data_IF_588837773698
#
_entry.id   IF_588837773698
#
_cell.length_a   1.000
_cell.length_b   1.000
_cell.length_c   1.000
_cell.angle_alpha   90.00
_cell.angle_beta   90.00
_cell.angle_gamma   90.00
#
_symmetry.space_group_name_H-M   'P 1'
#
loop_
_entity.id
_entity.type
_entity.pdbx_description
1 polymer ?
#
# COMPACT_ATOMS: atom_id res chain seq x y z
N UNK A 1 -1.77 -5.95 -24.26
CA UNK A 1 0.17 -6.22 -24.44
C UNK A 1 0.91 -5.74 -23.31
N UNK A 2 0.61 -4.73 -22.35
CA UNK A 2 1.53 -4.51 -21.69
C UNK A 2 1.75 -5.41 -20.41
N UNK A 3 0.94 -5.66 -19.78
CA UNK A 3 0.40 -6.52 -18.95
C UNK A 3 0.72 -8.14 -19.16
N UNK A 4 0.21 -8.67 -20.33
CA UNK A 4 0.84 -9.82 -20.92
C UNK A 4 2.79 -9.75 -21.12
N UNK A 5 3.23 -8.59 -21.47
CA UNK A 5 4.41 -8.28 -21.08
C UNK A 5 5.41 -8.81 -19.82
N UNK A 6 4.80 -8.04 -19.14
CA UNK A 6 5.18 -8.10 -17.63
C UNK A 6 5.17 -9.64 -16.89
N UNK A 7 3.65 -10.34 -17.17
CA UNK A 7 3.29 -11.19 -16.82
C UNK A 7 4.57 -12.43 -17.18
N UNK A 8 5.25 -12.34 -18.53
CA UNK A 8 5.53 -12.91 -19.25
C UNK A 8 7.34 -12.37 -18.68
N UNK A 9 7.56 -11.19 -18.49
CA UNK A 9 9.02 -11.04 -17.83
C UNK A 9 8.91 -11.81 -16.30
N UNK A 10 7.68 -11.41 -15.27
CA UNK A 10 7.67 -11.72 -14.22
C UNK A 10 8.08 -13.30 -14.12
N UNK A 11 7.50 -14.35 -14.71
CA UNK A 11 7.78 -15.48 -15.44
C UNK A 11 9.24 -16.27 -15.39
N UNK A 12 9.84 -15.02 -16.15
CA UNK A 12 11.08 -15.68 -16.63
C UNK A 12 11.88 -14.88 -15.57
N UNK A 13 11.62 -13.97 -14.66
CA UNK A 13 12.93 -13.50 -13.66
C UNK A 13 12.41 -14.49 -12.58
N UNK A 14 11.32 -15.36 -12.55
CA UNK A 14 10.91 -16.29 -11.28
C UNK A 14 12.29 -17.66 -11.87
N UNK A 15 11.71 -17.81 -12.99
CA UNK A 15 11.94 -19.62 -13.54
C UNK A 15 13.90 -19.31 -13.92
N UNK A 16 14.36 -18.18 -14.19
CA UNK A 16 15.56 -18.34 -13.89
C UNK A 16 16.49 -17.72 -13.00
N UNK A 17 15.49 -17.60 -11.68
CA UNK A 17 15.91 -16.61 -10.59
C UNK A 17 16.66 -15.61 -10.54
N UNK A 18 16.42 -15.22 -11.47
CA UNK A 18 17.19 -13.92 -11.05
C UNK A 18 16.68 -12.98 -9.99
N UNK A 19 17.81 -13.11 -8.82
CA UNK A 19 17.90 -12.41 -8.00
C UNK A 19 18.07 -10.81 -7.39
N UNK A 20 18.51 -10.41 -9.01
CA UNK A 20 18.38 -8.61 -8.93
C UNK A 20 17.33 -7.96 -9.09
N UNK A 21 16.55 -8.33 -9.65
CA UNK A 21 15.37 -7.52 -10.17
C UNK A 21 13.88 -8.67 -9.66
N UNK A 22 13.56 -7.63 -8.53
CA UNK A 22 11.92 -8.15 -8.13
C UNK A 22 10.80 -7.81 -9.58
N UNK A 23 9.57 -8.74 -9.35
CA UNK A 23 8.90 -8.79 -10.60
C UNK A 23 7.46 -7.50 -10.91
N UNK A 24 7.79 -6.73 -9.20
CA UNK A 24 7.43 -5.24 -8.99
C UNK A 24 8.56 -4.47 -9.72
N UNK A 25 9.81 -4.45 -9.55
CA UNK A 25 10.79 -3.53 -10.46
C UNK A 25 11.11 -4.24 -11.62
N UNK A 26 10.80 -5.08 -12.28
CA UNK A 26 10.64 -5.53 -13.52
C UNK A 26 8.90 -5.38 -14.13
N UNK A 27 8.35 -5.29 -14.03
CA UNK A 27 7.11 -4.43 -14.29
C UNK A 27 7.33 -2.75 -14.56
N UNK A 28 7.87 -1.94 -13.34
CA UNK A 28 8.26 -0.57 -13.53
C UNK A 28 8.95 -0.46 -14.48
N UNK A 29 9.94 -1.44 -14.51
CA UNK A 29 11.02 -1.38 -16.34
C UNK A 29 10.63 -0.97 -17.34
N UNK A 30 9.84 -2.16 -17.58
CA UNK A 30 8.76 -2.63 -18.56
C UNK A 30 8.10 -1.49 -18.98
N UNK A 31 7.40 -0.93 -17.94
CA UNK A 31 6.54 0.67 -17.71
C UNK A 31 7.02 1.73 -18.43
N UNK A 32 8.11 2.06 -18.04
CA UNK A 32 9.03 3.08 -18.37
C UNK A 32 9.41 2.87 -20.12
N UNK A 33 9.88 1.74 -20.49
CA UNK A 33 10.39 1.08 -21.70
C UNK A 33 8.21 1.87 -22.54
N UNK A 34 7.64 1.24 -21.98
CA UNK A 34 6.83 1.31 -22.83
C UNK A 34 6.02 2.58 -22.83
N UNK A 35 6.55 3.40 -21.74
CA UNK A 35 5.75 5.10 -21.66
C UNK A 35 6.63 5.72 -23.10
N UNK A 36 8.15 5.44 -22.96
CA UNK A 36 9.00 6.17 -23.86
C UNK A 36 8.94 5.63 -24.67
N UNK A 37 7.82 4.78 -25.72
CA UNK A 37 7.41 4.24 -26.85
C UNK A 37 6.16 5.06 -27.27
N UNK A 38 5.68 5.03 -26.17
CA UNK A 38 4.34 6.52 -26.10
C UNK A 38 4.43 7.50 -26.34
N UNK A 39 5.80 7.91 -25.61
CA UNK A 39 5.79 9.17 -25.69
C UNK A 39 6.37 9.32 -27.27
N UNK A 40 7.16 8.55 -27.91
CA UNK A 40 8.25 8.78 -29.10
C UNK A 40 6.54 9.04 -30.47
N UNK A 41 5.85 8.01 -30.05
CA UNK A 41 4.62 7.68 -30.86
C UNK A 41 4.00 9.34 -31.06
N UNK A 42 3.95 9.86 -29.42
CA UNK A 42 2.81 10.91 -29.88
C UNK A 42 3.00 12.22 -30.11
N UNK A 43 4.50 12.41 -30.00
CA UNK A 43 5.30 13.17 -31.24
C UNK A 43 4.64 13.16 -32.94
N UNK A 44 4.24 12.26 -32.80
CA UNK A 44 3.33 12.19 -34.04
C UNK A 44 1.96 11.93 -33.88
N UNK A 45 1.49 12.94 -33.19
CA UNK A 45 -0.11 13.04 -33.47
C UNK A 45 -0.81 12.21 -31.94
N UNK A 46 -0.39 11.64 -31.46
CA UNK A 46 -1.10 10.61 -30.94
C UNK A 46 -1.43 11.29 -29.51
N UNK A 47 -2.79 11.12 -28.72
CA UNK A 47 -2.91 11.89 -27.67
C UNK A 47 -2.36 11.07 -26.30
N UNK A 48 -1.39 11.65 -25.66
CA UNK A 48 -1.09 11.75 -24.77
C UNK A 48 -1.81 11.17 -23.03
N UNK A 49 -2.99 11.60 -22.92
CA UNK A 49 -3.70 11.83 -21.97
C UNK A 49 -4.51 10.57 -21.45
N UNK A 50 -4.77 9.31 -22.78
CA UNK A 50 -5.10 7.93 -22.20
C UNK A 50 -4.20 7.51 -21.42
N UNK A 51 -2.89 7.77 -21.64
CA UNK A 51 -1.88 7.03 -20.72
C UNK A 51 -1.60 7.32 -19.34
N UNK A 52 -2.05 8.68 -18.85
CA UNK A 52 -1.62 9.37 -17.78
C UNK A 52 -2.45 8.75 -16.62
N UNK A 53 -2.07 8.66 -15.23
CA UNK A 53 -2.40 7.72 -14.16
C UNK A 53 -3.64 8.28 -13.41
N UNK A 54 -4.62 7.13 -13.50
CA UNK A 54 -6.14 7.94 -12.98
C UNK A 54 -6.26 7.63 -11.69
N UNK A 55 -6.33 8.37 -10.40
CA UNK A 55 -6.50 8.21 -8.61
C UNK A 55 -7.41 7.23 -8.77
N UNK A 56 -8.49 7.52 -9.82
CA UNK A 56 -9.86 7.03 -9.60
C UNK A 56 -9.94 5.33 -9.62
N UNK A 57 -9.51 5.39 -11.07
CA UNK A 57 -9.05 3.89 -11.63
C UNK A 57 -8.21 2.88 -10.47
N UNK A 58 -7.51 3.84 -9.85
CA UNK A 58 -6.35 3.01 -8.79
C UNK A 58 -7.31 2.78 -7.34
N UNK A 59 -7.61 3.61 -7.17
CA UNK A 59 -8.85 3.99 -5.68
C UNK A 59 -9.78 3.03 -5.71
N UNK A 60 -10.69 3.27 -6.88
CA UNK A 60 -11.89 1.96 -7.01
C UNK A 60 -11.82 0.92 -7.76
N UNK A 61 -10.65 0.70 -8.49
CA UNK A 61 -11.04 -0.79 -9.57
C UNK A 61 -9.37 -1.44 -8.87
N UNK A 62 -8.26 -1.30 -8.74
CA UNK A 62 -7.26 -2.00 -8.53
C UNK A 62 -6.90 -1.89 -6.66
N UNK A 63 -6.62 -1.09 -6.24
CA UNK A 63 -6.72 -1.13 -4.66
C UNK A 63 -7.38 -1.93 -3.82
N UNK A 64 -8.69 -2.13 -3.94
CA UNK A 64 -9.89 -2.55 -3.29
C UNK A 64 -9.58 -4.23 -3.62
N UNK A 65 -9.13 -4.54 -4.86
CA UNK A 65 -8.71 -5.99 -5.10
C UNK A 65 -7.48 -6.69 -4.44
N UNK A 66 -6.34 -5.43 -4.56
CA UNK A 66 -4.99 -5.62 -3.51
C UNK A 66 -5.54 -6.14 -2.50
N UNK A 67 -6.10 -4.79 -1.15
CA UNK A 67 -6.64 -5.08 -0.30
C UNK A 67 -7.29 -6.08 0.30
N UNK A 68 -8.52 -6.49 -0.14
CA UNK A 68 -9.56 -7.45 -0.33
C UNK A 68 -8.73 -8.82 -0.22
N UNK A 69 -7.79 -9.11 -1.16
CA UNK A 69 -6.72 -10.41 -1.45
C UNK A 69 -5.87 -10.73 0.32
N UNK A 70 -4.77 -9.17 0.24
CA UNK A 70 -4.18 -9.39 1.37
C UNK A 70 -4.88 -9.59 2.79
N UNK A 71 -6.39 -8.97 2.97
CA UNK A 71 -6.87 -9.65 3.90
C UNK A 71 -7.46 -10.81 4.47
N UNK A 72 -7.50 -11.38 3.13
CA UNK A 72 -8.48 -12.87 3.02
C UNK A 72 -7.04 -13.71 3.04
N UNK A 73 -6.04 -13.74 2.44
CA UNK A 73 -4.59 -14.69 2.48
C UNK A 73 -4.01 -14.36 3.80
N UNK A 74 -4.22 -13.49 4.94
CA UNK A 74 -3.57 -13.09 5.74
C UNK A 74 -3.14 -14.25 6.83
N UNK A 75 -2.35 -14.59 7.62
CA UNK A 75 -2.09 -15.70 8.00
C UNK A 75 -2.22 -15.61 9.82
N UNK A 76 -3.84 -15.77 9.29
CA UNK A 76 -4.73 -15.32 10.90
C UNK A 76 -4.18 -15.00 12.36
N UNK A 77 -3.62 -16.35 13.00
CA UNK A 77 -3.04 -16.90 14.30
C UNK A 77 -1.81 -16.23 14.54
N UNK A 78 -0.95 -15.95 13.30
CA UNK A 78 0.47 -15.10 13.78
C UNK A 78 0.11 -13.80 13.76
N UNK A 79 -0.45 -13.01 12.94
CA UNK A 79 -1.04 -11.52 12.79
C UNK A 79 -1.74 -11.52 14.08
N UNK A 80 -2.70 -11.71 14.66
CA UNK A 80 -3.19 -11.19 15.65
C UNK A 80 -2.19 -11.64 17.03
N UNK A 81 -1.55 -12.63 17.47
CA UNK A 81 -0.55 -12.77 18.01
C UNK A 81 0.30 -11.48 18.19
N UNK A 82 0.48 -10.76 17.15
CA UNK A 82 1.36 -9.57 16.75
C UNK A 82 0.54 -8.12 16.54
N UNK A 83 -1.01 -8.49 16.70
CA UNK A 83 -1.77 -7.43 16.40
C UNK A 83 -1.37 -6.22 17.25
N UNK A 84 -1.17 -5.94 18.39
CA UNK A 84 -1.09 -4.28 19.39
C UNK A 84 0.07 -4.00 18.54
N UNK A 85 1.12 -5.22 18.44
CA UNK A 85 2.62 -4.38 18.05
C UNK A 85 2.76 -3.50 16.69
N UNK A 86 1.53 -4.49 15.33
CA UNK A 86 1.51 -4.36 14.09
C UNK A 86 0.62 -2.61 14.13
N UNK A 87 -0.47 -2.85 14.89
CA UNK A 87 -0.94 -1.70 15.47
C UNK A 87 -0.38 -0.53 15.44
N UNK A 88 0.76 -1.02 17.23
CA UNK A 88 1.13 0.50 17.67
C UNK A 88 2.21 1.26 16.21
N UNK A 89 3.14 0.33 15.46
CA UNK A 89 3.62 0.78 14.06
C UNK A 89 2.50 1.18 12.89
N UNK A 90 1.60 0.91 12.91
CA UNK A 90 0.77 0.97 11.60
C UNK A 90 0.06 2.69 11.96
N UNK A 91 -0.37 2.47 13.09
CA UNK A 91 -1.22 4.23 13.17
C UNK A 91 -0.38 4.97 14.05
N UNK A 92 0.63 4.47 15.35
CA UNK A 92 1.56 5.71 15.71
C UNK A 92 2.56 5.77 15.17
N UNK A 93 3.33 4.81 14.04
CA UNK A 93 4.71 5.08 13.25
C UNK A 93 4.30 5.77 11.98
N UNK A 94 3.00 5.51 11.35
CA UNK A 94 2.92 6.23 10.55
C UNK A 94 2.54 8.13 10.80
N UNK A 95 2.02 8.33 12.10
CA UNK A 95 1.91 9.76 12.34
C UNK A 95 3.04 9.89 12.46
N UNK A 96 4.31 9.76 13.25
CA UNK A 96 5.31 10.27 13.77
C UNK A 96 6.40 9.98 12.29
N UNK A 97 5.79 9.27 11.62
CA UNK A 97 6.80 9.38 10.27
C UNK A 97 6.69 10.56 9.47
N UNK A 98 5.17 10.77 9.47
CA UNK A 98 4.32 11.51 8.27
C UNK A 98 4.65 13.08 9.13
N UNK A 99 4.72 13.11 10.66
CA UNK A 99 5.11 14.33 10.58
C UNK A 99 6.50 14.54 11.27
N UNK A 100 7.57 13.75 11.53
CA UNK A 100 9.33 13.93 11.09
C UNK A 100 9.29 14.31 9.96
N UNK A 101 8.64 13.48 8.76
CA UNK A 101 9.36 13.83 6.91
C UNK A 101 8.97 15.21 6.77
N UNK A 102 7.50 15.71 6.83
CA UNK A 102 6.84 16.75 6.89
C UNK A 102 7.64 18.18 7.83
N UNK A 103 7.76 17.90 8.93
CA UNK A 103 8.64 19.27 9.58
C UNK A 103 9.39 19.38 9.03
N UNK A 104 10.68 17.85 8.88
CA UNK A 104 12.06 18.40 8.09
C UNK A 104 12.35 19.14 6.94
N UNK A 105 11.16 18.63 6.27
CA UNK A 105 10.95 19.07 4.72
C UNK A 105 10.29 20.32 4.56
N UNK A 106 9.69 21.05 5.58
CA UNK A 106 9.59 22.35 5.83
C UNK A 106 10.57 23.23 6.26
N UNK A 107 11.33 22.39 7.24
CA UNK A 107 12.76 22.94 7.71
C UNK A 107 13.86 23.13 6.37
N UNK A 108 13.96 22.31 5.80
CA UNK A 108 14.54 22.39 4.53
C UNK A 108 14.04 23.30 3.44
N UNK A 109 13.10 23.73 3.27
CA UNK A 109 12.29 24.85 2.35
C UNK A 109 12.77 26.10 3.36
N UNK A 110 12.85 26.36 4.34
CA UNK A 110 12.87 27.54 5.21
C UNK A 110 14.31 27.71 5.04
N UNK A 111 15.50 26.95 5.05
CA UNK A 111 16.77 27.00 4.73
C UNK A 111 16.89 27.27 3.01
N UNK A 112 16.36 27.00 1.67
CA UNK A 112 16.33 27.37 0.79
C UNK A 112 16.57 26.39 0.23
N UNK A 113 17.09 24.84 0.56
CA UNK A 113 17.32 23.59 -0.30
C UNK A 113 16.20 23.29 -1.11
N UNK A 114 15.13 23.10 -0.55
CA UNK A 114 13.99 23.37 -1.58
C UNK A 114 13.58 24.52 -1.97
N UNK A 115 13.32 24.66 -3.20
CA UNK A 115 12.33 25.76 -3.64
C UNK A 115 11.27 26.00 -3.37
N UNK A 116 10.89 27.16 -2.43
CA UNK A 116 9.44 27.71 -1.57
C UNK A 116 8.80 27.99 -3.09
N UNK A 117 9.12 28.50 -4.16
CA UNK A 117 8.14 28.83 -5.23
C UNK A 117 7.58 27.75 -5.85
N UNK A 118 7.89 26.43 -5.23
CA UNK A 118 7.05 25.14 -6.18
C UNK A 118 6.33 24.48 -4.69
N UNK A 119 5.96 24.87 -3.87
CA UNK A 119 4.97 25.00 -3.03
C UNK A 119 3.96 26.13 -3.44
N UNK A 120 2.66 25.69 -2.89
CA UNK A 120 1.12 26.85 -2.89
C UNK A 120 1.43 27.66 -1.68
N UNK A 121 0.29 28.27 -1.13
CA UNK A 121 -0.04 29.10 -0.20
C UNK A 121 0.37 28.90 1.31
N UNK A 122 0.61 27.31 1.40
CA UNK A 122 0.24 26.93 3.06
C UNK A 122 1.40 26.33 2.89
N UNK A 123 2.80 26.33 3.08
CA UNK A 123 3.71 25.95 2.63
C UNK A 123 3.62 24.50 4.04
N UNK A 124 3.66 24.58 5.28
CA UNK A 124 3.59 23.75 6.32
C UNK A 124 2.39 22.74 6.24
N UNK A 125 1.21 23.07 5.82
CA UNK A 125 0.36 21.82 5.63
C UNK A 125 0.85 21.18 4.28
N UNK A 126 1.16 22.02 3.25
CA UNK A 126 1.67 20.78 1.99
C UNK A 126 2.83 20.24 1.83
N UNK A 127 3.72 20.52 3.21
CA UNK A 127 4.93 19.52 3.79
C UNK A 127 4.26 18.41 4.48
N UNK A 128 3.39 18.65 5.58
CA UNK A 128 2.71 17.74 6.29
C UNK A 128 2.03 17.01 5.46
N UNK A 129 1.46 17.48 4.50
CA UNK A 129 0.52 16.64 3.26
C UNK A 129 1.45 15.42 2.61
N UNK A 130 2.70 16.15 2.14
CA UNK A 130 4.26 15.48 1.49
C UNK A 130 4.28 14.02 2.58
N UNK A 131 4.34 14.15 3.65
CA UNK A 131 5.29 13.51 4.72
C UNK A 131 4.28 12.41 5.05
N UNK A 132 2.62 12.55 4.91
CA UNK A 132 2.08 11.97 5.29
C UNK A 132 1.80 10.82 4.19
N UNK A 133 1.92 11.04 2.40
CA UNK A 133 1.70 10.07 1.40
C UNK A 133 3.09 9.73 1.77
N UNK A 134 4.33 9.98 1.96
CA UNK A 134 5.42 9.21 1.59
C UNK A 134 5.40 8.24 3.02
N UNK A 135 4.65 8.46 4.04
CA UNK A 135 4.90 7.46 5.34
C UNK A 135 3.73 6.48 5.02
N UNK A 136 3.32 5.88 3.80
CA UNK A 136 2.60 4.83 3.38
C UNK A 136 3.88 4.19 2.51
N UNK A 137 3.66 2.59 3.04
CA UNK A 137 4.56 2.11 2.90
C UNK A 137 4.76 0.86 2.05
N UNK A 138 4.97 0.17 0.79
CA UNK A 138 4.43 -0.88 -0.14
C UNK A 138 5.89 -1.95 0.48
N UNK A 139 4.83 -3.54 0.87
CA UNK A 139 5.78 -4.37 1.14
C UNK A 139 6.06 -5.29 -0.26
N UNK A 140 5.14 -5.30 -1.49
CA UNK A 140 4.94 -6.52 -1.93
C UNK A 140 6.52 -6.83 -2.80
N UNK A 141 7.37 -5.38 -2.74
CA UNK A 141 9.04 -6.48 -2.93
C UNK A 141 9.60 -7.12 -2.43
N UNK A 142 9.85 -6.36 -0.63
CA UNK A 142 10.30 -7.15 0.04
C UNK A 142 9.71 -8.60 0.47
N UNK A 143 7.98 -8.33 0.60
CA UNK A 143 7.82 -9.74 0.81
C UNK A 143 7.53 -11.11 -0.03
N UNK A 144 8.02 -10.57 -1.02
CA UNK A 144 8.16 -11.55 -2.14
C UNK A 144 10.00 -12.51 -1.86
N UNK A 145 11.04 -11.46 -1.42
CA UNK A 145 12.27 -11.80 -0.97
C UNK A 145 11.95 -12.97 -0.04
N UNK A 146 11.43 -12.38 1.44
CA UNK A 146 11.15 -12.95 2.38
C UNK A 146 10.63 -14.46 2.55
N UNK A 147 9.70 -14.42 1.37
CA UNK A 147 8.95 -16.05 0.76
C UNK A 147 9.97 -16.79 0.28
N UNK A 148 11.27 -15.83 -0.50
CA UNK A 148 11.84 -16.69 -1.18
C UNK A 148 12.90 -17.77 -0.20
N UNK A 149 13.57 -16.65 0.92
CA UNK A 149 14.73 -17.24 1.92
C UNK A 149 14.02 -17.72 2.76
N UNK A 150 12.86 -17.65 3.17
CA UNK A 150 11.99 -18.46 4.56
C UNK A 150 12.68 -17.59 5.22
N UNK A 151 12.32 -16.24 5.44
CA UNK A 151 12.32 -14.90 6.54
C UNK A 151 11.21 -15.64 7.98
N UNK A 152 12.21 -15.00 9.24
CA UNK A 152 11.52 -15.22 10.34
C UNK A 152 10.00 -14.71 10.28
N UNK A 153 9.12 -15.42 10.77
CA UNK A 153 7.49 -15.30 10.94
C UNK A 153 7.61 -14.14 11.93
N UNK A 154 8.31 -13.44 12.35
CA UNK A 154 7.83 -12.32 13.16
C UNK A 154 7.87 -11.00 12.10
N UNK A 155 9.18 -11.33 11.60
CA UNK A 155 9.57 -9.94 10.27
C UNK A 155 8.36 -9.83 9.55
N UNK A 156 8.52 -11.04 8.91
CA UNK A 156 7.03 -11.49 7.77
C UNK A 156 5.29 -10.19 8.44
N UNK A 157 5.74 -10.84 9.36
CA UNK A 157 4.20 -10.50 10.17
C UNK A 157 3.80 -9.08 10.22
N UNK A 158 5.31 -8.77 11.36
CA UNK A 158 5.46 -7.06 11.20
C UNK A 158 5.42 -5.85 9.75
N UNK A 159 6.40 -6.76 9.06
CA UNK A 159 6.10 -5.99 7.81
C UNK A 159 4.57 -5.99 7.02
N UNK A 160 4.26 -7.25 6.56
CA UNK A 160 3.09 -7.41 6.23
C UNK A 160 1.81 -6.36 7.02
N UNK A 161 1.56 -7.06 7.99
CA UNK A 161 0.89 -6.28 8.40
C UNK A 161 0.94 -4.73 9.15
N UNK A 162 1.95 -4.12 9.15
CA UNK A 162 1.82 -2.72 9.31
C UNK A 162 1.92 -2.00 7.83
N UNK A 163 2.44 -2.57 6.95
CA UNK A 163 2.36 -1.22 5.45
C UNK A 163 0.91 -1.38 5.61
N UNK A 164 0.11 -2.85 5.16
CA UNK A 164 -1.60 -3.24 5.05
C UNK A 164 -2.31 -1.65 5.63
N UNK A 165 -1.87 -2.03 6.67
CA UNK A 165 -2.41 -0.80 7.86
C UNK A 165 -2.03 0.33 7.76
N UNK A 166 -0.83 0.50 7.65
CA UNK A 166 -0.46 2.25 7.59
C UNK A 166 -0.99 2.78 5.51
N UNK A 167 -1.28 1.71 4.62
CA UNK A 167 -1.60 2.58 3.95
C UNK A 167 -3.00 3.31 3.52
N UNK A 168 -4.03 2.45 5.04
CA UNK A 168 -5.28 2.60 4.83
C UNK A 168 -4.88 4.63 5.75
N UNK A 169 -4.07 4.10 6.86
CA UNK A 169 -3.82 5.51 8.21
C UNK A 169 -3.40 6.61 7.44
N UNK A 170 -2.53 6.03 6.60
CA UNK A 170 -1.77 7.62 5.47
C UNK A 170 -2.99 8.38 4.65
N UNK A 171 -3.95 7.25 3.61
CA UNK A 171 -4.99 7.96 3.37
C UNK A 171 -6.06 8.69 3.86
N UNK A 172 -6.30 7.71 5.38
CA UNK A 172 -7.20 8.72 6.05
C UNK A 172 -6.37 9.89 6.78
N UNK A 173 -5.33 9.75 6.85
CA UNK A 173 -4.85 11.21 7.81
C UNK A 173 -4.29 11.96 6.52
N UNK A 174 -4.16 11.87 5.25
CA UNK A 174 -4.20 12.74 4.02
C UNK A 174 -5.59 13.23 3.62
N UNK A 175 -6.85 12.57 3.85
CA UNK A 175 -7.91 13.34 3.78
C UNK A 175 -8.28 13.94 5.25
N UNK A 176 -8.26 14.00 5.99
CA UNK A 176 -8.36 14.69 7.17
C UNK A 176 -7.22 16.19 7.17
N UNK A 177 -6.17 15.69 6.71
CA UNK A 177 -5.44 17.17 6.63
C UNK A 177 -5.70 17.69 5.41
N UNK A 178 -6.13 17.12 4.55
CA UNK A 178 -6.49 18.23 3.06
C UNK A 178 -7.71 19.05 3.36
N UNK A 179 -8.70 18.32 4.14
CA UNK A 179 -9.86 19.16 4.93
C UNK A 179 -9.11 20.58 5.24
N UNK A 180 -8.46 20.52 6.05
CA UNK A 180 -7.94 21.99 6.71
C UNK A 180 -7.03 22.76 5.61
N UNK A 181 -6.72 22.50 4.13
CA UNK A 181 -6.02 23.03 3.39
C UNK A 181 -6.13 24.61 2.94
N UNK A 182 -7.90 25.12 3.54
CA UNK A 182 -8.04 26.11 2.95
C UNK A 182 -8.21 27.08 4.82
N UNK A 183 -7.63 26.48 6.47
CA UNK A 183 -8.41 26.97 7.32
C UNK A 183 -7.07 27.09 7.85
N UNK A 184 -6.95 27.97 8.85
CA UNK A 184 -5.89 28.12 9.71
C UNK A 184 -5.88 27.32 10.80
N UNK A 185 -4.52 26.83 10.70
CA UNK A 185 -3.84 25.58 11.92
C UNK A 185 -4.33 26.08 13.07
N UNK A 186 -4.75 25.29 13.93
CA UNK A 186 -4.57 26.35 15.26
C UNK A 186 -4.86 24.58 16.29
N UNK A 187 -4.31 25.04 17.23
CA UNK A 187 -4.70 24.09 18.55
C UNK A 187 -6.04 23.23 18.51
N UNK A 188 -7.23 23.65 18.64
CA UNK A 188 -8.83 23.31 18.24
C UNK A 188 -8.60 22.05 17.06
N UNK A 189 -8.08 22.48 15.91
CA UNK A 189 -8.13 22.03 14.90
C UNK A 189 -6.90 20.50 15.05
N UNK A 190 -5.77 20.59 15.78
CA UNK A 190 -5.11 18.93 16.06
C UNK A 190 -5.78 18.52 16.84
N UNK A 191 -6.37 18.45 17.68
CA UNK A 191 -7.74 17.51 18.54
C UNK A 191 -8.73 17.17 17.66
N UNK A 192 -8.72 18.29 16.82
CA UNK A 192 -10.90 17.36 15.69
C UNK A 192 -9.98 16.64 14.86
N UNK A 193 -8.44 17.02 14.25
CA UNK A 193 -7.94 15.59 13.37
C UNK A 193 -7.37 14.04 14.20
N UNK A 194 -7.12 14.52 15.37
CA UNK A 194 -6.97 13.20 16.58
C UNK A 194 -8.51 12.73 16.14
N UNK A 195 -9.24 13.28 16.79
CA UNK A 195 -10.75 12.87 16.82
C UNK A 195 -11.25 12.11 15.90
N UNK A 196 -11.43 13.17 14.50
CA UNK A 196 -12.15 12.33 13.72
C UNK A 196 -10.93 11.06 12.80
N UNK A 197 -9.64 10.83 12.76
CA UNK A 197 -8.89 9.93 12.50
C UNK A 197 -9.14 9.13 12.99
N UNK A 198 -9.95 8.69 14.82
CA UNK A 198 -10.23 7.99 15.83
C UNK A 198 -11.09 7.22 15.32
N UNK A 199 -12.50 8.17 15.18
CA UNK A 199 -13.44 7.93 14.36
C UNK A 199 -13.72 7.53 13.35
N UNK A 200 -13.30 7.42 12.43
CA UNK A 200 -12.80 7.11 11.22
C UNK A 200 -12.31 5.59 11.01
N UNK A 201 -11.02 5.43 11.79
CA UNK A 201 -10.31 4.03 12.11
C UNK A 201 -11.47 3.09 12.64
N UNK A 202 -11.85 3.95 13.90
CA UNK A 202 -12.89 2.45 14.62
C UNK A 202 -14.17 2.38 13.78
N UNK A 203 -14.88 3.55 13.54
CA UNK A 203 -16.21 3.10 12.12
C UNK A 203 -15.83 1.96 10.77
N UNK A 204 -14.97 2.87 10.37
CA UNK A 204 -14.58 1.39 9.15
C UNK A 204 -14.08 0.24 9.89
N UNK A 205 -13.49 -0.16 10.85
CA UNK A 205 -13.16 -1.49 10.99
C UNK A 205 -14.57 -2.03 11.67
N UNK A 206 -15.64 -1.55 12.67
CA UNK A 206 -17.44 -1.93 12.64
C UNK A 206 -17.82 -2.35 11.31
N UNK A 207 -17.08 -1.28 10.37
CA UNK A 207 -18.57 -1.42 8.64
C UNK A 207 -17.62 -2.36 8.40
N UNK A 208 -16.62 -2.67 8.45
CA UNK A 208 -15.72 -4.00 7.59
C UNK A 208 -16.39 -5.48 8.45
N UNK A 209 -16.15 -5.55 9.45
CA UNK A 209 -16.53 -6.69 10.62
C UNK A 209 -17.92 -6.95 10.04
N UNK A 210 -19.17 -5.68 10.11
CA UNK A 210 -20.14 -6.10 10.11
C UNK A 210 -20.73 -6.90 8.91
N UNK A 211 -20.32 -6.41 7.81
CA UNK A 211 -20.28 -7.11 6.13
C UNK A 211 -20.00 -8.53 6.04
N UNK A 212 -18.59 -8.60 6.46
CA UNK A 212 -17.98 -10.00 6.58
C UNK A 212 -18.87 -10.77 7.20
N UNK A 213 -19.57 -10.44 8.75
CA UNK A 213 -20.43 -11.21 9.49
C UNK A 213 -21.66 -11.47 8.88
N UNK A 214 -22.52 -11.06 8.19
CA UNK A 214 -23.44 -10.49 7.32
C UNK A 214 -23.28 -11.27 6.33
N UNK A 215 -21.99 -11.13 5.69
CA UNK A 215 -21.80 -12.31 4.49
C UNK A 215 -21.57 -13.90 4.92
N UNK A 216 -20.73 -14.40 5.94
CA UNK A 216 -20.65 -15.42 6.06
C UNK A 216 -22.15 -16.34 6.92
N UNK A 217 -23.06 -15.22 7.47
CA UNK A 217 -24.28 -15.25 7.31
C UNK A 217 -25.30 -15.94 6.31
N UNK A 218 -25.06 -15.36 5.43
CA UNK A 218 -25.34 -15.72 4.35
C UNK A 218 -24.95 -16.99 3.28
N UNK A 219 -23.85 -17.28 3.24
CA UNK A 219 -23.24 -17.98 2.65
C UNK A 219 -23.51 -19.40 3.51
N UNK A 220 -23.91 -19.10 4.64
CA UNK A 220 -24.34 -20.39 5.61
C UNK A 220 -25.71 -20.60 5.35
N UNK A 221 -26.83 -19.98 5.41
CA UNK A 221 -28.24 -19.56 4.57
C UNK A 221 -28.46 -20.28 3.37
N UNK A 222 -27.56 -19.89 2.45
CA UNK A 222 -27.29 -20.30 1.20
C UNK A 222 -27.26 -21.98 0.98
N UNK A 223 -26.31 -22.18 2.01
CA UNK A 223 -25.97 -23.73 1.84
C UNK A 223 -24.66 -24.03 0.65
N UNK A 224 -23.87 -23.06 0.32
CA UNK A 224 -23.35 -23.43 -0.62
C UNK A 224 -22.27 -24.38 -0.92
N UNK A 225 -21.90 -25.16 0.43
CA UNK A 225 -20.70 -25.97 0.63
C UNK A 225 -20.97 -27.35 -0.26
N UNK A 226 -22.75 -27.51 -0.32
CA UNK A 226 -22.56 -28.61 -0.87
C UNK A 226 -23.68 -28.70 -2.10
N UNK A 227 -23.50 -29.11 -3.00
CA UNK A 227 -24.41 -29.24 -3.65
C UNK A 227 -25.80 -29.95 -3.56
N UNK A 228 -26.84 -29.58 -4.11
CA UNK A 228 -28.12 -29.60 -4.04
C UNK A 228 -28.12 -31.39 -4.73
N UNK A 229 -29.25 -32.63 -3.97
CA UNK A 229 -28.97 -34.14 -4.58
C UNK A 229 -29.08 -33.64 -6.29
N UNK A 230 -30.20 -33.21 -6.26
CA UNK A 230 -30.60 -32.93 -7.75
C UNK A 230 -29.78 -32.66 -8.58
N UNK A 231 -28.76 -31.47 -8.86
CA UNK A 231 -28.31 -30.56 -9.84
C UNK A 231 -26.59 -30.80 -9.79
N UNK A 232 -26.40 -31.64 -9.05
CA UNK A 232 -24.64 -32.35 -8.55
C UNK A 232 -23.76 -31.63 -9.70
N UNK A 233 -24.55 -32.03 -11.06
CA UNK A 233 -23.72 -32.22 -12.07
C UNK A 233 -23.48 -30.72 -13.09
N UNK A 234 -24.46 -29.71 -12.13
CA UNK A 234 -24.31 -28.51 -13.44
C UNK A 234 -24.58 -27.51 -11.94
N UNK A 235 -24.00 -27.79 -10.55
CA UNK A 235 -24.09 -27.09 -9.75
C UNK A 235 -22.80 -25.82 -9.71
N UNK A 236 -22.71 -24.82 -9.77
CA UNK A 236 -21.52 -23.59 -9.65
C UNK A 236 -21.31 -23.17 -7.98
N UNK A 237 -21.66 -24.13 -6.94
CA UNK A 237 -20.95 -23.02 -6.10
C UNK A 237 -19.76 -22.07 -6.21
N UNK A 238 -18.85 -22.66 -6.33
CA UNK A 238 -17.22 -21.76 -6.21
C UNK A 238 -17.93 -20.48 -7.05
N UNK A 239 -17.94 -20.53 -8.10
CA UNK A 239 -18.46 -19.50 -8.81
C UNK A 239 -19.70 -18.22 -8.19
N UNK A 240 -20.47 -18.75 -7.33
CA UNK A 240 -21.12 -18.17 -6.57
C UNK A 240 -20.76 -17.85 -5.50
N UNK A 241 -19.84 -18.53 -4.66
CA UNK A 241 -19.03 -18.27 -3.53
C UNK A 241 -18.01 -16.57 -4.01
N UNK A 242 -17.32 -17.23 -4.91
CA UNK A 242 -16.55 -15.99 -5.33
C UNK A 242 -17.67 -14.31 -5.67
N UNK A 243 -18.38 -14.69 -6.45
CA UNK A 243 -18.75 -13.84 -6.65
C UNK A 243 -19.90 -13.06 -5.47
N UNK A 244 -20.44 -13.75 -4.40
CA UNK A 244 -20.50 -13.11 -2.92
C UNK A 244 -19.47 -12.47 -1.90
N UNK A 245 -18.33 -13.03 -2.24
CA UNK A 245 -17.07 -12.40 -1.96
C UNK A 245 -16.74 -11.21 -2.09
N UNK A 246 -16.50 -11.01 -3.50
CA UNK A 246 -15.92 -9.88 -4.52
C UNK A 246 -16.89 -8.94 -3.90
N UNK A 247 -17.99 -9.18 -3.90
CA UNK A 247 -19.25 -8.45 -4.16
C UNK A 247 -19.60 -7.67 -2.92
N UNK A 248 -18.86 -8.61 -1.69
CA UNK A 248 -19.03 -8.33 0.01
C UNK A 248 -17.74 -7.16 -0.23
N UNK A 249 -16.88 -7.28 -0.36
CA UNK A 249 -15.41 -6.92 -0.48
C UNK A 249 -15.83 -5.09 -0.57
N UNK A 250 -16.44 -5.18 -2.10
CA UNK A 250 -16.79 -4.26 -3.21
C UNK A 250 -17.60 -3.28 -2.07
N UNK A 251 -18.57 -3.96 -1.42
CA UNK A 251 -20.10 -3.22 -0.87
C UNK A 251 -19.39 -2.75 0.22
N UNK A 252 -18.30 -3.39 0.86
CA UNK A 252 -17.79 -2.45 2.36
C UNK A 252 -17.17 -1.61 2.05
N UNK A 253 -16.24 -1.48 0.49
CA UNK A 253 -15.51 -0.41 0.23
C UNK A 253 -16.38 0.94 -0.23
N UNK A 254 -17.07 0.71 -0.37
CA UNK A 254 -18.25 1.65 -1.49
C UNK A 254 -19.49 2.02 -0.28
N UNK A 255 -19.79 1.14 1.02
CA UNK A 255 -20.46 1.51 1.95
C UNK A 255 -19.72 2.84 3.24
N UNK A 256 -18.24 2.27 3.17
CA UNK A 256 -17.65 2.61 4.23
C UNK A 256 -17.43 4.48 3.37
N UNK A 257 -16.97 4.51 2.02
CA UNK A 257 -17.14 5.34 1.48
C UNK A 257 -17.92 6.55 1.24
N UNK A 258 -18.98 6.01 1.37
CA UNK A 258 -20.33 7.19 1.57
C UNK A 258 -20.67 7.34 2.71
N UNK A 259 -20.36 6.90 4.16
CA UNK A 259 -20.72 7.07 5.55
C UNK A 259 -19.47 8.32 5.85
N UNK A 260 -18.47 8.64 4.92
CA UNK A 260 -17.28 9.38 5.46
C UNK A 260 -16.34 8.54 5.96
N UNK A 261 -16.32 7.17 5.95
CA UNK A 261 -15.18 6.17 6.53
C UNK A 261 -14.25 6.22 5.80
N UNK A 262 -13.07 4.97 6.32
CA UNK A 262 -12.33 4.58 5.32
C UNK A 262 -12.62 3.34 4.71
N UNK A 263 -12.99 3.06 3.30
CA UNK A 263 -13.19 2.15 2.50
C UNK A 263 -11.93 1.40 2.71
N UNK A 264 -11.03 1.46 2.17
CA UNK A 264 -9.30 0.88 2.26
C UNK A 264 -9.49 0.01 4.03
N UNK A 265 -9.57 0.40 4.93
CA UNK A 265 -9.42 0.13 6.38
C UNK A 265 -10.94 -1.49 6.28
N UNK A 266 -12.09 -0.58 5.84
CA UNK A 266 -13.52 -1.48 5.78
C UNK A 266 -13.42 -2.83 4.94
N UNK A 267 -12.86 -2.77 3.69
CA UNK A 267 -12.45 -4.15 3.04
C UNK A 267 -11.14 -4.71 3.41
N UNK A 268 -10.71 -4.37 3.85
CA UNK A 268 -9.28 -4.91 4.59
C UNK A 268 -9.58 -6.50 5.67
N UNK A 269 -10.77 -5.68 6.49
CA UNK A 269 -11.36 -5.65 7.70
C UNK A 269 -12.57 -7.17 7.31
N UNK A 270 -13.10 -6.92 6.22
CA UNK A 270 -14.03 -7.58 5.14
C UNK A 270 -13.50 -8.59 5.17
N UNK A 271 -12.20 -8.67 4.69
CA UNK A 271 -11.32 -10.14 3.92
C UNK A 271 -10.90 -10.63 5.10
N UNK A 272 -10.15 -10.08 6.31
CA UNK A 272 -10.19 -10.75 7.73
C UNK A 272 -11.35 -11.70 7.90
N UNK A 273 -12.62 -10.78 7.74
CA UNK A 273 -13.58 -11.61 9.12
C UNK A 273 -14.41 -12.89 7.47
N UNK A 274 -14.05 -12.50 6.57
CA UNK A 274 -14.73 -13.72 5.29
C UNK A 274 -13.68 -14.29 5.59
N UNK A 275 -12.34 -14.20 5.70
CA UNK A 275 -11.23 -15.53 5.88
C UNK A 275 -11.66 -16.51 7.32
N UNK A 276 -11.99 -15.64 7.77
CA UNK A 276 -12.15 -16.55 9.15
C UNK A 276 -13.46 -16.85 9.36
N UNK A 277 -14.64 -16.29 9.02
CA UNK A 277 -16.33 -17.08 9.25
C UNK A 277 -17.00 -17.43 7.91
N UNK A 278 -16.44 -16.94 6.79
CA UNK A 278 -17.01 -17.46 5.35
C UNK A 278 -16.03 -18.42 4.97
N UNK A 279 -15.13 -18.59 5.38
CA UNK A 279 -14.19 -20.39 5.08
C UNK A 279 -14.75 -21.32 5.16
N UNK A 280 -15.48 -21.45 6.82
CA UNK A 280 -16.10 -22.53 7.18
C UNK A 280 -17.14 -22.99 6.48
N UNK A 281 -17.98 -21.88 5.83
CA UNK A 281 -19.07 -21.96 5.12
C UNK A 281 -19.36 -22.29 3.31
N UNK A 282 -17.85 -22.68 2.87
CA UNK A 282 -17.31 -23.02 1.80
C UNK A 282 -17.22 -24.16 1.58
N UNK A 283 -17.71 -25.44 0.50
CA UNK A 283 -17.02 -26.33 -0.16
C UNK A 283 -15.25 -26.47 -0.20
N UNK A 284 -14.57 -27.12 0.04
CA UNK A 284 -13.11 -27.51 -0.10
C UNK A 284 -12.57 -26.90 -1.11
N UNK A 285 -13.35 -27.14 -2.59
CA UNK A 285 -12.67 -27.37 -3.74
C UNK A 285 -12.70 -25.64 -4.19
N UNK A 286 -14.07 -25.30 -3.31
CA UNK A 286 -14.35 -23.91 -3.47
C UNK A 286 -13.31 -22.72 -2.91
N UNK A 287 -12.98 -23.80 -1.65
CA UNK A 287 -11.82 -22.31 -0.59
C UNK A 287 -10.71 -22.33 -1.44
N UNK A 288 -10.06 -23.40 -1.97
CA UNK A 288 -8.92 -22.98 -2.96
C UNK A 288 -9.17 -22.38 -4.11
N UNK A 289 -10.13 -22.65 -4.71
CA UNK A 289 -10.48 -21.87 -5.86
C UNK A 289 -10.17 -20.54 -5.80
N UNK A 290 -11.62 -20.15 -4.97
CA UNK A 290 -11.97 -18.63 -4.65
C UNK A 290 -10.45 -18.07 -3.68
N UNK A 291 -9.52 -18.35 -3.03
CA UNK A 291 -8.43 -17.72 -2.86
C UNK A 291 -7.20 -17.61 -3.69
N UNK A 292 -7.24 -18.88 -4.49
CA UNK A 292 -6.24 -18.20 -5.44
C UNK A 292 -6.50 -17.55 -6.41
N UNK A 293 -7.99 -17.28 -6.40
CA UNK A 293 -8.55 -17.11 -7.84
C UNK A 293 -8.32 -14.74 -7.48
N UNK A 294 -8.71 -15.00 -5.62
CA UNK A 294 -7.95 -13.45 -5.38
C UNK A 294 -6.58 -12.96 -4.97
N UNK A 295 -5.68 -14.18 -5.67
CA UNK A 295 -4.28 -13.72 -4.95
C UNK A 295 -3.56 -13.55 -6.55
N UNK A 296 -4.47 -14.13 -7.87
CA UNK A 296 -4.21 -13.63 -8.96
C UNK A 296 -4.32 -12.76 -9.67
N UNK A 297 -5.65 -12.13 -9.07
CA UNK A 297 -6.17 -10.78 -9.54
C UNK A 297 -5.57 -9.60 -8.80
N UNK A 298 -5.07 -9.97 -7.42
CA UNK A 298 -3.83 -9.34 -6.95
C UNK A 298 -2.88 -8.97 -7.68
N UNK A 299 -2.12 -9.89 -8.02
CA UNK A 299 -0.61 -10.10 -8.41
C UNK A 299 -0.95 -9.49 -10.23
N UNK A 300 -2.02 -9.51 -10.89
CA UNK A 300 -2.24 -8.80 -11.94
C UNK A 300 -2.81 -7.38 -11.65
N UNK A 301 -3.62 -6.86 -10.46
CA UNK A 301 -3.31 -5.80 -10.43
C UNK A 301 -2.07 -4.67 -10.03
N UNK A 302 -1.60 -5.35 -8.73
CA UNK A 302 -0.37 -4.79 -8.52
C UNK A 302 1.22 -4.69 -9.95
N UNK A 303 1.34 -5.85 -10.69
CA UNK A 303 1.65 -6.02 -11.76
C UNK A 303 1.16 -4.40 -12.84
N UNK A 304 -0.24 -4.68 -12.83
CA UNK A 304 -0.37 -3.37 -13.52
C UNK A 304 -0.02 -1.94 -13.24
N UNK A 305 0.01 -1.85 -11.87
CA UNK A 305 -0.35 -0.64 -11.11
C UNK A 305 1.65 -0.41 -11.15
N UNK A 306 2.58 -0.79 -11.01
CA UNK A 306 3.46 -0.70 -10.95
C UNK A 306 4.50 -0.57 -12.25
N UNK A 307 3.57 -1.16 -13.50
CA UNK A 307 3.56 -0.75 -14.96
C UNK A 307 3.31 0.28 -15.30
N UNK A 308 2.33 1.04 -14.60
CA UNK A 308 1.21 2.29 -14.44
C UNK A 308 2.16 3.61 -14.19
N UNK A 309 2.94 3.29 -13.19
CA UNK A 309 3.70 3.82 -12.28
C UNK A 309 5.38 3.95 -13.39
N UNK A 310 5.69 3.07 -14.32
CA UNK A 310 6.81 3.19 -14.76
C UNK A 310 6.60 3.59 -16.02
N UNK A 311 5.55 3.77 -16.18
CA UNK A 311 4.50 4.76 -17.96
C UNK A 311 4.83 5.76 -17.42
N UNK A 312 4.49 6.75 -16.10
CA UNK A 312 4.22 7.88 -15.74
C UNK A 312 5.82 8.85 -15.96
N UNK A 313 6.23 8.20 -15.42
CA UNK A 313 8.39 8.58 -15.65
C UNK A 313 8.66 8.88 -16.65
N UNK A 314 7.80 8.60 -18.05
CA UNK A 314 8.10 9.05 -19.36
C UNK A 314 7.12 9.71 -20.39
N UNK A 315 5.47 9.63 -19.44
CA UNK A 315 4.54 10.65 -20.13
C UNK A 315 4.19 11.52 -19.50
N UNK A 316 5.02 11.57 -17.99
CA UNK A 316 4.17 12.94 -17.92
C UNK A 316 5.67 14.42 -17.60
N UNK A 317 4.73 15.16 -17.22
CA UNK A 317 5.52 16.71 -17.75
C UNK A 317 5.94 16.69 -16.01
N UNK A 318 7.11 16.75 -15.99
CA UNK A 318 7.84 16.48 -15.00
C UNK A 318 8.38 17.59 -14.12
N UNK A 319 8.13 18.22 -12.91
CA UNK A 319 9.10 19.41 -12.33
C UNK A 319 9.62 18.96 -11.43
N UNK A 320 11.40 18.91 -12.19
CA UNK A 320 12.29 18.58 -11.69
C UNK A 320 12.85 19.54 -10.19
N UNK A 321 12.84 19.52 -8.91
CA UNK A 321 13.52 20.12 -7.98
C UNK A 321 14.71 18.92 -7.68
N UNK A 322 15.97 19.44 -7.65
CA UNK A 322 16.61 18.98 -7.03
C UNK A 322 16.81 18.70 -5.58
N UNK A 323 16.37 19.60 -4.90
CA UNK A 323 16.48 19.42 -3.23
C UNK A 323 14.97 18.40 -2.71
N UNK A 324 14.11 18.38 -3.51
CA UNK A 324 13.13 17.27 -2.97
C UNK A 324 13.95 15.68 -3.17
N UNK A 325 14.59 15.32 -4.85
CA UNK A 325 15.41 14.32 -5.20
C UNK A 325 16.23 14.10 -4.57
N UNK A 326 17.09 14.91 -4.31
CA UNK A 326 18.11 14.33 -3.22
C UNK A 326 18.12 14.22 -1.47
N UNK A 327 17.24 14.85 -1.32
CA UNK A 327 16.84 14.73 0.54
C UNK A 327 15.92 14.11 0.95
N UNK A 328 14.70 13.79 -0.40
CA UNK A 328 13.53 12.40 -0.20
C UNK A 328 13.93 11.06 0.62
N UNK A 329 14.80 10.72 -0.35
CA UNK A 329 15.09 8.89 0.46
C UNK A 329 16.18 9.23 1.79
N UNK A 330 16.84 9.95 2.00
CA UNK A 330 17.67 9.94 3.16
C UNK A 330 16.09 10.51 4.49
N UNK A 331 15.60 10.82 3.76
CA UNK A 331 14.82 11.90 5.15
C UNK A 331 13.73 10.29 5.26
N UNK A 332 13.31 10.02 4.11
CA UNK A 332 12.33 8.92 4.59
C UNK A 332 12.82 7.64 5.19
N UNK A 333 14.54 7.68 5.08
CA UNK A 333 14.83 6.40 6.06
C UNK A 333 14.95 7.15 7.26
N UNK A 334 15.06 7.73 7.32
CA UNK A 334 15.62 8.85 8.72
C UNK A 334 13.69 9.18 9.42
N UNK A 335 12.89 9.41 8.94
CA UNK A 335 11.83 9.00 9.53
C UNK A 335 11.54 7.85 9.76
N UNK A 336 11.42 6.92 8.90
CA UNK A 336 11.17 5.56 9.33
C UNK A 336 12.23 4.75 10.51
N UNK A 337 13.31 5.19 10.87
CA UNK A 337 14.37 5.00 12.14
C UNK A 337 13.67 5.46 13.08
N UNK A 338 14.01 6.87 13.00
CA UNK A 338 12.91 7.35 14.35
C UNK A 338 11.24 6.72 14.62
N UNK A 339 10.52 6.35 13.62
CA UNK A 339 9.00 5.50 14.12
C UNK A 339 9.92 4.22 14.55
N UNK A 340 10.71 3.16 13.98
CA UNK A 340 10.72 1.86 14.00
C UNK A 340 11.61 1.60 15.47
N UNK A 341 12.67 2.71 15.69
CA UNK A 341 13.37 1.89 17.14
C UNK A 341 13.11 2.40 18.18
N UNK A 342 12.15 3.87 18.26
CA UNK A 342 11.42 3.70 19.51
C UNK A 342 10.09 3.08 20.20
N UNK A 343 9.48 2.32 18.96
CA UNK A 343 8.42 1.90 19.03
C UNK A 343 8.53 0.66 19.36
N UNK A 344 9.95 -0.46 18.81
CA UNK A 344 10.37 -1.71 18.80
C UNK A 344 10.82 -1.18 20.42
N UNK A 345 11.28 -0.24 21.12
CA UNK A 345 11.65 -0.24 22.22
C UNK A 345 10.44 -0.34 23.34
N UNK A 346 9.70 0.77 23.06
CA UNK A 346 7.93 0.75 23.75
C UNK A 346 7.42 -0.82 23.60
N UNK A 347 7.40 -1.72 22.29
CA UNK A 347 6.86 -2.95 22.33
C UNK A 347 7.05 -3.80 22.90
N UNK A 348 8.77 -4.02 22.88
CA UNK A 348 9.33 -4.85 23.43
C UNK A 348 9.34 -4.93 25.68
N UNK A 349 8.73 -3.81 25.98
CA UNK A 349 8.35 -3.42 27.15
C UNK A 349 7.21 -4.12 27.38
N UNK A 350 6.03 -4.44 26.68
CA UNK A 350 4.75 -5.42 26.57
C UNK A 350 4.63 -6.69 26.01
N UNK A 351 5.91 -7.24 25.51
CA UNK A 351 5.82 -8.68 24.69
C UNK A 351 6.83 -8.77 25.61
N UNK A 352 6.09 -10.76 25.98
CA UNK A 352 7.11 -11.78 26.38
C UNK A 352 8.32 -11.97 25.98
N UNK A 353 8.09 -12.02 23.98
CA UNK A 353 9.46 -12.49 23.12
C UNK A 353 9.62 -11.04 23.27
N UNK A 354 11.08 -10.13 23.15
CA UNK A 354 11.21 -9.03 22.52
C UNK A 354 12.00 -9.04 21.05
N UNK A 355 11.15 -8.08 20.70
CA UNK A 355 11.65 -7.79 18.55
C UNK A 355 13.23 -8.06 19.04
N UNK A 356 14.44 -8.74 18.17
CA UNK A 356 15.37 -8.38 18.30
C UNK A 356 16.17 -7.31 17.01
N UNK A 357 17.15 -6.83 17.45
CA UNK A 357 18.01 -6.18 16.70
C UNK A 357 17.86 -6.28 15.13
N UNK A 358 18.34 -6.90 14.60
CA UNK A 358 18.30 -7.24 13.44
C UNK A 358 17.29 -7.24 12.66
N UNK A 359 15.99 -7.84 13.28
CA UNK A 359 14.78 -7.48 12.70
C UNK A 359 14.72 -6.00 12.71
N UNK A 360 14.63 -5.14 14.16
CA UNK A 360 14.36 -3.85 13.47
C UNK A 360 14.94 -2.95 12.84
N UNK A 361 16.16 -3.55 12.14
CA UNK A 361 16.76 -2.95 11.45
C UNK A 361 16.48 -2.92 10.08
N UNK A 362 16.09 -4.71 9.47
CA UNK A 362 15.58 -5.26 8.65
C UNK A 362 14.34 -4.38 8.00
N UNK A 363 13.34 -4.08 9.47
CA UNK A 363 12.11 -3.69 9.25
C UNK A 363 11.76 -2.13 9.04
N UNK A 364 13.60 -1.24 9.68
CA UNK A 364 13.05 -0.19 9.41
C UNK A 364 14.04 0.06 7.86
N UNK A 365 14.95 -0.71 7.17
CA UNK A 365 14.77 -0.72 5.86
C UNK A 365 14.01 -1.25 4.74
N UNK A 366 12.92 -1.99 4.92
CA UNK A 366 11.83 -2.45 4.06
C UNK A 366 10.61 -1.09 4.54
N UNK A 367 11.00 -0.04 4.47
CA UNK A 367 10.25 1.43 3.95
C UNK A 367 10.21 1.21 2.37
N UNK A 368 10.13 0.58 1.43
CA UNK A 368 9.56 0.66 0.12
C UNK A 368 8.57 2.25 -0.01
N UNK A 369 8.16 2.51 -0.96
CA UNK A 369 6.97 3.18 -1.42
C UNK A 369 6.52 2.84 -2.04
N UNK A 370 5.40 3.03 -2.35
CA UNK A 370 4.20 2.57 -3.84
C UNK A 370 3.19 3.10 -4.30
N UNK A 371 2.13 2.53 -4.49
CA UNK A 371 1.53 2.94 -5.48
C UNK A 371 0.71 3.91 -4.68
N UNK A 372 0.48 3.58 -3.69
CA UNK A 372 -0.55 4.43 -2.65
C UNK A 372 -0.08 5.67 -2.35
N UNK A 373 1.22 5.90 -2.39
CA UNK A 373 2.02 7.00 -2.06
C UNK A 373 1.85 8.01 -3.44
N UNK A 374 1.83 7.79 -4.80
CA UNK A 374 2.10 7.96 -5.66
C UNK A 374 0.55 8.35 -5.71
N UNK A 375 -0.62 7.77 -5.66
CA UNK A 375 -1.82 8.05 -5.86
C UNK A 375 -2.32 9.72 -5.26
N UNK A 376 -1.87 9.40 -3.79
CA UNK A 376 -1.99 10.70 -2.88
C UNK A 376 -1.54 11.86 -3.47
N UNK A 377 -0.28 11.64 -3.85
CA UNK A 377 0.25 13.28 -4.68
C UNK A 377 0.08 13.42 -5.66
N UNK A 378 -0.63 12.69 -6.55
CA UNK A 378 -1.55 12.98 -7.51
C UNK A 378 -2.76 13.79 -7.50
N UNK A 379 -3.36 13.29 -6.24
CA UNK A 379 -4.61 13.94 -5.63
C UNK A 379 -4.45 14.95 -4.70
N UNK A 380 -2.78 15.93 -4.55
CA UNK A 380 -2.41 16.73 -3.35
C UNK A 380 -3.82 18.26 -4.16
N UNK A 381 -4.09 18.95 -2.90
CA UNK A 381 -4.84 20.03 -2.45
C UNK A 381 -3.54 20.77 -3.72
N UNK A 382 -4.55 21.83 -4.60
CA UNK A 382 -4.01 22.66 -5.10
C UNK A 382 -4.68 23.94 -4.92
N UNK A 383 -4.22 25.43 -4.75
CA UNK A 383 -5.10 26.53 -4.11
C UNK A 383 -5.37 27.12 -5.32
N UNK A 384 -4.68 27.11 -6.83
CA UNK A 384 -5.00 27.70 -7.83
C UNK A 384 -4.97 26.89 -8.95
N UNK A 385 -6.00 27.06 -9.70
CA UNK A 385 -5.69 26.36 -11.42
C UNK A 385 -4.38 26.30 -11.98
N UNK A 386 -3.56 25.67 -12.18
CA UNK A 386 -2.24 25.41 -12.94
C UNK A 386 -1.30 25.78 -11.83
N UNK A 387 -1.20 25.17 -10.76
CA UNK A 387 -0.20 25.67 -9.72
C UNK A 387 0.64 24.76 -9.97
N UNK A 388 2.11 24.98 -9.80
CA UNK A 388 2.87 23.97 -10.39
C UNK A 388 3.61 23.25 -8.43
N UNK A 389 3.03 23.89 -7.28
CA UNK A 389 3.22 23.02 -6.47
C UNK A 389 3.00 21.54 -6.14
N UNK A 390 1.95 20.89 -6.62
CA UNK A 390 1.73 19.69 -6.92
C UNK A 390 2.68 19.16 -7.25
N UNK A 391 2.74 19.48 -8.58
CA UNK A 391 3.78 18.72 -9.45
C UNK A 391 5.19 18.48 -8.86
N UNK A 392 5.74 18.93 -7.95
CA UNK A 392 6.94 18.99 -8.03
C UNK A 392 6.84 17.88 -6.84
N UNK A 393 6.20 17.90 -5.93
CA UNK A 393 5.79 17.11 -4.87
C UNK A 393 5.49 15.46 -6.00
N UNK A 394 4.94 15.70 -6.76
CA UNK A 394 4.19 14.06 -7.66
C UNK A 394 5.49 13.77 -8.15
N UNK A 395 6.25 14.20 -8.74
CA UNK A 395 7.64 14.45 -9.35
C UNK A 395 8.53 13.67 -8.44
N UNK A 396 8.72 14.10 -7.48
CA UNK A 396 9.52 13.61 -6.09
C UNK A 396 9.00 12.47 -5.35
N UNK A 397 7.64 12.45 -4.88
CA UNK A 397 7.14 11.16 -4.94
C UNK A 397 7.37 9.81 -5.66
N UNK A 398 7.15 10.20 -7.56
CA UNK A 398 7.65 8.91 -8.33
C UNK A 398 9.07 8.90 -8.45
N UNK A 399 9.73 9.86 -8.26
CA UNK A 399 10.98 8.82 -8.18
C UNK A 399 11.45 8.59 -6.80
N UNK A 400 10.91 8.45 -5.90
CA UNK A 400 11.31 8.12 -4.33
C UNK A 400 10.60 6.54 -4.47
N UNK A 401 8.99 6.46 -5.12
CA UNK A 401 8.25 5.12 -5.21
C UNK A 401 9.75 4.11 -6.12
N UNK A 402 10.20 4.89 -7.34
CA UNK A 402 11.06 3.97 -8.38
C UNK A 402 12.61 3.77 -7.66
N UNK A 403 13.04 4.85 -7.17
CA UNK A 403 14.36 4.51 -6.44
C UNK A 403 14.39 3.55 -5.32
N UNK A 404 13.30 3.44 -4.54
CA UNK A 404 13.02 2.67 -3.46
C UNK A 404 12.81 1.34 -3.64
N UNK A 405 11.88 1.04 -4.84
CA UNK A 405 11.48 -0.35 -4.97
C UNK A 405 12.84 -0.71 -5.93
N UNK A 406 13.43 -0.02 -6.72
CA UNK A 406 14.29 -0.75 -7.30
C UNK A 406 15.74 -0.62 -6.55
N UNK A 407 16.04 0.15 -5.93
CA UNK A 407 17.09 0.02 -5.19
C UNK A 407 17.36 -0.88 -3.91
N UNK A 408 16.36 -0.17 -3.11
CA UNK A 408 15.79 -0.47 -1.43
C UNK A 408 15.23 -2.31 -1.74
N UNK A 409 14.31 -2.49 -2.61
CA UNK A 409 13.77 -3.18 -2.66
C UNK A 409 15.33 -4.63 -3.43
N UNK A 410 15.71 -4.04 -4.02
CA UNK A 410 16.93 -5.11 -4.59
C UNK A 410 18.51 -5.29 -3.69
N UNK A 411 18.15 -4.10 -2.22
CA UNK A 411 19.23 -4.55 -1.56
C UNK A 411 18.48 -6.01 -0.48
N UNK A 412 17.44 -5.27 -0.32
CA UNK A 412 16.69 -6.51 0.23
C UNK A 412 17.21 -7.87 0.86
N UNK A 413 17.49 -8.91 -0.17
CA UNK A 413 18.07 -9.92 0.14
C UNK A 413 19.72 -9.47 0.54
N UNK A 414 21.08 -9.07 0.52
CA UNK A 414 22.35 -8.67 0.58
C UNK A 414 22.04 -8.41 2.21
N UNK A 415 20.98 -7.06 2.34
CA UNK A 415 21.01 -6.91 3.75
C UNK A 415 20.02 -8.14 4.69
N UNK A 416 19.83 -8.87 4.40
CA UNK A 416 19.10 -10.17 5.14
C UNK A 416 20.19 -11.18 5.19
N UNK A 417 20.32 -11.65 4.58
CA UNK A 417 22.06 -12.09 4.66
C UNK A 417 22.94 -12.03 5.76
N UNK A 418 23.13 -9.71 5.39
CA UNK A 418 23.93 -9.46 6.36
C UNK A 418 23.54 -9.63 7.78
N UNK A 419 22.09 -9.69 7.90
CA UNK A 419 21.64 -9.55 9.77
C UNK A 419 21.39 -10.76 9.71
N UNK A 420 21.75 -12.08 8.90
CA UNK A 420 21.86 -13.66 9.60
C UNK A 420 20.16 -13.65 9.84
N UNK A 421 19.07 -13.32 8.77
CA UNK A 421 17.51 -13.40 8.72
C UNK A 421 17.44 -13.98 7.96
N UNK A 422 17.99 -15.23 7.18
CA UNK A 422 17.78 -16.60 6.44
C UNK A 422 18.02 -17.78 6.67
N UNK A 423 17.51 -18.44 6.21
CA UNK A 423 17.55 -20.24 6.70
C UNK A 423 18.72 -20.45 5.78
N UNK A 424 19.85 -21.14 6.98
CA UNK A 424 21.18 -21.38 6.15
C UNK A 424 20.93 -22.66 5.58
N UNK A 425 20.20 -23.21 5.28
CA UNK A 425 19.63 -24.38 4.49
C UNK A 425 19.59 -23.83 2.75
N UNK A 426 19.08 -23.01 3.23
CA UNK A 426 18.59 -22.20 2.07
C UNK A 426 19.75 -21.73 0.80
N UNK A 427 20.97 -22.94 0.46
CA UNK A 427 21.55 -22.69 -0.85
C UNK A 427 21.95 -23.09 -1.68
#
# INVERSE_FOLDING_TARGET
>A
LLLMVCVVVSYVIQRYNVRAVQPSGAALIVGVAFGAVARAKTARGADVAAFQFSPQAFFYGLLPIIIYSAGLNLKRRDFFADFFTIALFAFVGTVISSFVFGLSTFVLVEIGVIARKHLGSNPLLECLLYGTLISSTDPVATLSVFADVSAPPLLYNLVFGESVLNDAVAVVLFRTLAEFYEQEFTVSTFWTVIGQFILVSIGSLLIGIAIALGTALLLKTLGLAEAPPNVAASYNGTAYTFALLLISGYFSYVLAENVGMSGIMSIFFTGIGNAHYSYHNVGEEAQIAVFKSFEAAAFLSETFVFAYLGMQVATFDHLWDFGILLTGIPLAMAARAVNIFPLSRLANTLRETPIPRNVQVMHAACGLRGAVAYALAVNMPSTRPGEQGSRAVETGTLVICLVSTLVLGGATLPLMKHLGLHDPSDR
#
